data_IF_688059448200
#
_entry.id   IF_688059448200
#
_cell.length_a   1.000
_cell.length_b   1.000
_cell.length_c   1.000
_cell.angle_alpha   90.00
_cell.angle_beta   90.00
_cell.angle_gamma   90.00
#
_symmetry.space_group_name_H-M   'P 1'
#
loop_
_entity.id
_entity.type
_entity.pdbx_description
1 polymer ?
#
# COMPACT_ATOMS: atom_id res chain seq x y z
N UNK A 1 -11.31 6.91 -10.91
CA UNK A 1 -10.49 8.21 -10.63
C UNK A 1 -9.56 7.85 -10.38
N UNK A 2 -8.22 8.82 -10.44
CA UNK A 2 -7.27 8.78 -9.87
C UNK A 2 -7.18 9.88 -8.33
N UNK A 3 -7.69 8.85 -7.06
CA UNK A 3 -7.45 9.93 -6.24
C UNK A 3 -5.93 9.75 -5.80
N UNK A 4 -5.65 10.80 -4.95
CA UNK A 4 -4.00 11.31 -4.13
C UNK A 4 -4.11 10.02 -2.82
N UNK A 5 -2.87 9.46 -2.86
CA UNK A 5 -2.82 9.10 -1.68
C UNK A 5 -3.28 8.97 -0.24
N UNK A 6 -2.88 10.32 -0.07
CA UNK A 6 -3.11 11.27 1.08
C UNK A 6 -4.95 12.33 0.89
N UNK A 7 -5.69 11.13 0.44
CA UNK A 7 -7.16 12.00 0.11
C UNK A 7 -8.06 10.46 0.99
N UNK A 8 -7.66 9.14 0.89
CA UNK A 8 -8.12 8.10 1.36
C UNK A 8 -8.89 8.60 2.86
N UNK A 9 -9.82 7.88 3.37
CA UNK A 9 -10.40 7.80 4.74
C UNK A 9 -9.57 6.95 5.03
N UNK A 10 -8.56 7.40 5.09
CA UNK A 10 -7.18 6.45 6.40
C UNK A 10 -7.23 5.61 7.68
N UNK A 11 -7.31 7.13 8.17
CA UNK A 11 -7.90 6.82 9.62
C UNK A 11 -8.94 6.01 10.26
N UNK A 12 -8.59 5.03 11.00
CA UNK A 12 -9.66 3.87 11.44
C UNK A 12 -9.89 2.77 9.79
N UNK A 13 -9.49 3.15 9.46
CA UNK A 13 -9.34 2.06 8.16
C UNK A 13 -8.76 0.53 8.52
N UNK A 14 -9.39 -0.37 8.19
CA UNK A 14 -8.24 -1.85 8.58
C UNK A 14 -7.75 -2.40 7.33
N UNK A 15 -6.37 -2.85 7.44
CA UNK A 15 -5.85 -3.40 6.39
C UNK A 15 -5.98 -5.12 6.60
N UNK A 16 -6.44 -5.61 5.93
CA UNK A 16 -7.35 -7.31 5.25
C UNK A 16 -6.30 -7.61 5.34
N UNK A 17 -5.59 -7.61 4.48
CA UNK A 17 -4.83 -8.34 3.75
C UNK A 17 -3.49 -7.60 2.64
N UNK A 18 -2.37 -7.83 2.57
CA UNK A 18 -1.09 -7.57 1.64
C UNK A 18 -0.86 -8.39 0.78
N UNK A 19 -1.08 -8.53 -0.20
CA UNK A 19 -1.07 -9.59 -1.69
C UNK A 19 0.53 -8.99 -2.24
N UNK A 20 1.60 -10.02 -2.56
CA UNK A 20 2.62 -8.94 -3.47
C UNK A 20 2.46 -10.33 -4.57
N UNK A 21 2.34 -9.75 -5.83
CA UNK A 21 2.69 -10.24 -6.92
C UNK A 21 3.66 -9.87 -8.01
N UNK A 22 4.71 -10.92 -7.98
CA UNK A 22 5.94 -10.44 -8.42
C UNK A 22 6.15 -11.56 -10.37
N UNK A 23 4.80 -12.31 -10.53
CA UNK A 23 4.87 -12.80 -11.82
C UNK A 23 5.41 -12.30 -13.16
N UNK A 24 5.89 -10.74 -13.16
CA UNK A 24 5.83 -10.10 -14.34
C UNK A 24 7.29 -9.38 -13.85
N UNK A 25 8.07 -10.25 -12.95
CA UNK A 25 8.99 -9.21 -12.17
C UNK A 25 10.00 -8.14 -12.86
N UNK A 26 10.21 -7.66 -12.53
CA UNK A 26 11.27 -6.05 -13.16
C UNK A 26 10.04 -5.30 -14.35
N UNK A 27 9.23 -5.57 -14.87
CA UNK A 27 8.44 -5.31 -15.11
C UNK A 27 6.81 -4.92 -14.92
N UNK A 28 6.62 -5.53 -13.90
CA UNK A 28 5.28 -4.75 -13.35
C UNK A 28 4.81 -6.04 -12.07
N UNK A 29 6.02 -5.35 -10.82
CA UNK A 29 5.57 -5.95 -9.86
C UNK A 29 4.65 -5.22 -9.19
N UNK A 30 3.49 -5.98 -8.50
CA UNK A 30 2.24 -5.45 -7.76
C UNK A 30 2.20 -5.77 -6.50
N UNK A 31 2.09 -4.61 -5.46
CA UNK A 31 1.34 -5.10 -4.02
C UNK A 31 0.21 -4.44 -4.32
N UNK A 32 -0.90 -5.36 -3.45
CA UNK A 32 -2.20 -4.97 -3.63
C UNK A 32 -2.64 -4.87 -2.09
N UNK A 33 -3.00 -4.27 -1.76
CA UNK A 33 -3.78 -3.58 -0.29
C UNK A 33 -5.17 -3.73 -0.75
N UNK A 34 -5.85 -4.95 0.34
CA UNK A 34 -7.08 -5.19 1.05
C UNK A 34 -7.72 -4.09 2.38
N UNK A 35 -8.46 -3.32 2.11
CA UNK A 35 -8.89 -2.28 2.77
C UNK A 35 -10.03 -2.14 3.47
N UNK A 36 -10.62 -2.13 4.71
CA UNK A 36 -12.02 -2.03 4.74
C UNK A 36 -11.68 -0.46 5.57
N UNK A 37 -13.11 0.45 4.35
CA UNK A 37 -12.87 1.40 4.68
C UNK A 37 -13.73 1.91 6.44
N UNK A 38 -13.58 3.43 6.92
CA UNK A 38 -14.60 3.51 8.13
C UNK A 38 -16.03 3.46 7.50
N UNK A 39 -16.39 3.88 6.56
CA UNK A 39 -17.95 3.30 6.27
C UNK A 39 -17.96 1.99 5.89
N UNK A 40 -17.33 1.03 6.33
CA UNK A 40 -17.47 -0.10 5.93
C UNK A 40 -17.44 -0.84 4.70
N UNK A 41 -17.22 0.43 3.57
CA UNK A 41 -17.03 -0.36 2.38
C UNK A 41 -15.86 -0.93 1.70
N UNK A 42 -15.69 -2.09 1.07
CA UNK A 42 -13.99 -2.62 0.99
C UNK A 42 -13.62 -2.19 -0.09
N UNK A 43 -12.33 -1.60 -0.22
CA UNK A 43 -11.70 -1.22 -1.25
C UNK A 43 -10.13 -2.21 -1.60
N UNK A 44 -9.89 -2.34 -2.74
CA UNK A 44 -8.63 -2.71 -3.28
C UNK A 44 -7.32 -1.53 -4.03
N UNK A 45 -6.37 -1.51 -3.48
CA UNK A 45 -5.64 -0.62 -3.58
C UNK A 45 -4.33 -1.32 -4.53
N UNK A 46 -4.05 -1.01 -5.14
CA UNK A 46 -2.88 -1.54 -6.51
C UNK A 46 -2.16 -0.92 -6.65
N UNK A 47 -1.14 -0.97 -6.36
CA UNK A 47 0.25 -0.35 -6.41
C UNK A 47 1.56 -1.26 -7.70
N UNK A 48 1.58 -0.36 -8.44
CA UNK A 48 2.18 -0.67 -9.79
C UNK A 48 3.35 -0.40 -10.46
N UNK A 49 4.32 -0.88 -10.91
CA UNK A 49 5.60 -1.02 -11.37
C UNK A 49 6.30 -0.82 -9.65
N UNK A 50 6.05 -1.86 -8.69
CA UNK A 50 6.79 -1.76 -7.30
C UNK A 50 8.18 -1.86 -7.16
N UNK A 51 9.04 -1.33 -6.96
CA UNK A 51 10.42 -1.36 -7.16
C UNK A 51 11.07 -2.17 -5.60
N UNK A 52 10.05 -1.57 -4.39
CA UNK A 52 10.89 -2.50 -3.30
C UNK A 52 9.43 -2.27 -2.02
N UNK A 53 9.12 -2.84 -1.59
CA UNK A 53 8.33 -2.98 -0.33
C UNK A 53 8.83 -3.08 0.85
N UNK A 54 8.47 -2.97 2.20
CA UNK A 54 9.13 -3.00 3.41
C UNK A 54 8.15 -3.49 3.99
N UNK A 55 7.88 -4.51 4.91
CA UNK A 55 6.93 -4.46 5.78
C UNK A 55 8.06 -5.01 7.46
N UNK A 56 7.52 -3.36 8.30
CA UNK A 56 7.94 -4.31 9.23
C UNK A 56 6.39 -4.46 10.54
N UNK A 57 6.04 -5.63 9.97
CA UNK A 57 4.79 -6.58 11.20
C UNK A 57 4.90 -6.91 11.89
N UNK A 58 4.30 -6.34 13.12
CA UNK A 58 4.07 -6.85 14.41
C UNK A 58 2.69 -7.54 14.28
N UNK A 59 2.42 -9.20 14.79
CA UNK A 59 1.33 -9.69 14.90
C UNK A 59 0.40 -9.30 16.21
N UNK A 60 -0.94 -8.93 16.17
CA UNK A 60 -1.91 -8.79 17.18
C UNK A 60 -1.94 -9.57 18.25
N UNK A 61 -2.74 -9.48 19.18
CA UNK A 61 -3.43 -10.37 19.96
C UNK A 61 -4.86 -10.19 19.41
N UNK A 62 -6.20 -10.69 19.83
CA UNK A 62 -7.71 -11.23 20.16
C UNK A 62 -8.56 -10.03 19.10
N UNK A 63 -7.65 -9.07 18.87
CA UNK A 63 -8.47 -7.49 18.57
C UNK A 63 -8.17 -7.17 17.25
N UNK A 64 -9.32 -6.08 16.20
CA UNK A 64 -8.83 -6.00 14.82
C UNK A 64 -7.69 -4.53 15.22
N UNK A 65 -6.61 -4.50 14.34
CA UNK A 65 -5.85 -3.23 14.29
C UNK A 65 -6.63 -2.07 13.41
N UNK A 66 -6.39 -1.18 13.07
CA UNK A 66 -6.40 -0.28 12.44
C UNK A 66 -5.30 0.63 11.53
N UNK A 67 -5.48 1.36 10.59
CA UNK A 67 -4.90 2.40 10.33
C UNK A 67 -4.47 3.75 11.02
N UNK A 68 -3.50 3.88 11.60
CA UNK A 68 -3.91 5.16 12.36
C UNK A 68 -3.30 6.19 11.45
N UNK A 69 -2.18 5.61 10.32
CA UNK A 69 -2.44 6.98 9.31
C UNK A 69 -1.31 6.53 7.80
N UNK A 70 -1.76 7.25 7.01
CA UNK A 70 -0.79 6.87 5.77
C UNK A 70 -0.97 7.99 4.75
N UNK A 71 0.39 7.89 4.06
CA UNK A 71 0.71 9.31 3.41
C UNK A 71 1.87 8.84 2.18
N UNK A 72 1.58 9.86 1.55
CA UNK A 72 2.89 9.58 0.10
C UNK A 72 4.28 10.90 1.12
N UNK A 73 5.26 10.20 0.81
CA UNK A 73 6.50 11.18 1.22
C UNK A 73 7.79 11.00 -0.04
N UNK A 74 8.25 11.46 -0.09
CA UNK A 74 9.74 11.67 -0.63
C UNK A 74 11.23 12.36 0.31
N UNK A 75 10.48 12.31 1.63
CA UNK A 75 11.35 12.24 3.08
C UNK A 75 11.93 10.82 3.81
N UNK A 76 11.43 10.25 2.90
CA UNK A 76 12.20 9.03 4.28
C UNK A 76 13.08 8.32 3.71
N UNK A 77 13.95 8.02 4.98
CA UNK A 77 15.00 7.37 4.87
C UNK A 77 15.66 6.18 4.06
N UNK A 78 14.46 5.15 3.99
CA UNK A 78 14.81 4.22 2.98
C UNK A 78 14.56 4.16 1.34
N UNK A 79 13.67 5.31 1.15
CA UNK A 79 13.25 5.50 -0.09
C UNK A 79 14.31 6.46 -0.81
N UNK A 80 14.78 7.37 0.69
CA UNK A 80 16.08 8.41 -0.25
C UNK A 80 17.60 7.37 -0.47
N UNK A 81 17.92 6.02 0.52
CA UNK A 81 18.73 5.44 0.63
C UNK A 81 18.23 4.65 -0.82
N UNK A 82 17.12 3.99 -1.25
CA UNK A 82 17.15 3.91 -2.09
C UNK A 82 17.29 3.76 -3.41
N UNK A 83 16.95 5.38 -3.85
CA UNK A 83 16.86 6.16 -4.97
C UNK A 83 18.46 6.31 -5.39
N UNK A 84 19.33 6.68 -4.40
CA UNK A 84 20.78 6.66 -4.65
C UNK A 84 21.42 5.55 -5.28
N UNK A 85 20.79 4.31 -4.57
CA UNK A 85 21.30 2.77 -4.78
C UNK A 85 20.50 2.49 -6.49
N UNK A 86 19.78 2.85 -6.91
CA UNK A 86 19.62 3.10 -8.37
C UNK A 86 19.23 3.43 -9.26
N UNK A 87 20.25 5.25 -8.74
CA UNK A 87 19.90 6.14 -9.52
C UNK A 87 20.20 5.74 -11.26
N UNK A 88 21.37 4.99 -11.34
CA UNK A 88 22.60 4.87 -12.45
C UNK A 88 21.75 3.32 -13.35
N UNK A 89 20.62 2.98 -12.73
CA UNK A 89 20.02 1.50 -13.59
C UNK A 89 18.73 1.48 -13.88
N UNK A 90 17.53 2.77 -12.87
CA UNK A 90 16.69 2.61 -12.71
C UNK A 90 16.00 4.18 -13.89
N UNK A 91 15.50 3.23 -14.87
CA UNK A 91 15.16 4.63 -15.88
C UNK A 91 13.64 5.31 -15.81
N UNK A 92 13.05 4.87 -14.62
CA UNK A 92 11.96 5.36 -13.97
C UNK A 92 11.69 5.76 -12.48
N UNK A 93 13.14 6.19 -12.39
CA UNK A 93 13.52 6.44 -10.62
C UNK A 93 12.82 8.10 -10.68
N UNK A 94 12.59 8.89 -11.32
CA UNK A 94 12.05 9.73 -11.22
C UNK A 94 10.23 10.13 -11.02
N UNK A 95 9.72 8.74 -11.65
CA UNK A 95 8.43 8.62 -10.85
C UNK A 95 7.78 7.83 -9.89
N UNK A 96 8.93 7.09 -8.98
CA UNK A 96 8.79 6.30 -8.13
C UNK A 96 8.38 7.55 -6.95
N UNK A 97 7.55 6.77 -6.15
CA UNK A 97 7.06 7.47 -4.63
C UNK A 97 7.36 6.61 -4.06
N UNK A 98 7.21 6.82 -2.45
CA UNK A 98 7.35 6.34 -1.51
C UNK A 98 5.68 6.17 -0.81
N UNK A 99 4.72 5.77 -0.20
CA UNK A 99 3.52 5.32 0.39
C UNK A 99 4.15 4.78 1.36
N UNK A 100 3.86 5.34 2.23
CA UNK A 100 4.41 4.84 3.99
C UNK A 100 2.38 4.50 4.54
N UNK A 101 2.23 3.63 5.71
CA UNK A 101 1.26 2.92 6.26
C UNK A 101 1.60 3.09 7.38
N UNK A 102 1.15 3.03 8.51
CA UNK A 102 1.56 3.06 10.32
C UNK A 102 0.03 2.06 10.47
N UNK A 103 0.06 1.42 11.46
CA UNK A 103 -0.99 0.93 12.27
C UNK A 103 -0.62 1.06 13.86
N UNK A 104 -1.84 1.30 14.06
CA UNK A 104 -2.34 1.60 15.51
C UNK A 104 -1.77 0.93 16.65
N UNK A 105 -2.60 -0.29 16.84
CA UNK A 105 -2.48 -1.15 17.08
C UNK A 105 -1.55 -2.21 18.15
N UNK A 106 -0.97 -2.63 16.33
CA UNK A 106 0.37 -3.70 16.57
C UNK A 106 1.48 -2.90 16.32
N UNK A 107 1.24 -1.14 15.96
CA UNK A 107 2.29 -0.27 15.45
C UNK A 107 3.07 -0.85 14.21
N UNK A 108 2.66 -1.88 13.41
CA UNK A 108 3.32 -2.31 12.15
C UNK A 108 3.39 -0.84 11.13
N UNK A 109 4.48 -1.16 10.06
CA UNK A 109 5.37 -0.29 9.19
C UNK A 109 4.89 -0.81 7.94
N UNK A 110 4.13 -0.53 6.74
CA UNK A 110 4.44 -0.65 5.38
C UNK A 110 5.11 0.38 4.51
N UNK A 111 6.14 0.04 3.91
CA UNK A 111 6.52 1.16 2.94
C UNK A 111 6.89 0.18 1.99
N UNK A 112 5.80 1.14 0.60
CA UNK A 112 6.04 0.71 -0.74
C UNK A 112 7.04 1.89 -1.78
N UNK A 113 7.56 1.56 -2.31
CA UNK A 113 8.15 2.12 -3.18
C UNK A 113 7.67 1.78 -4.64
N UNK A 114 6.68 2.53 -5.42
CA UNK A 114 6.07 2.36 -6.55
C UNK A 114 5.89 3.66 -7.52
N UNK A 115 5.37 3.26 -8.75
CA UNK A 115 5.12 4.51 -9.97
C UNK A 115 3.89 5.30 -9.64
N UNK A 116 3.05 4.45 -9.07
CA UNK A 116 1.25 4.64 -8.84
C UNK A 116 0.38 3.38 -8.23
N UNK A 117 -0.44 4.46 -7.28
CA UNK A 117 -1.52 3.37 -6.36
C UNK A 117 -2.58 3.43 -7.36
N UNK A 118 -3.85 2.67 -7.80
CA UNK A 118 -5.14 2.61 -8.41
C UNK A 118 -5.97 1.68 -7.42
N UNK A 119 -7.29 2.42 -7.06
CA UNK A 119 -8.22 1.88 -6.21
C UNK A 119 -8.94 1.48 -7.20
N UNK A 120 -9.35 -0.48 -6.70
CA UNK A 120 -10.39 -0.82 -7.56
C UNK A 120 -11.23 -0.65 -6.36
N UNK A 121 -12.74 -1.07 -6.72
CA UNK A 121 -13.80 -0.74 -5.99
C UNK A 121 -13.85 -2.62 -6.33
N UNK A 122 -14.03 -3.12 -4.73
CA UNK A 122 -14.25 -4.73 -4.82
C UNK A 122 -15.72 -5.17 -5.52
N UNK A 123 -15.54 -5.53 -6.03
CA UNK A 123 -17.19 -6.18 -6.66
C UNK A 123 -17.82 -6.88 -5.57
N UNK A 124 -18.94 -5.80 -5.24
CA UNK A 124 -19.72 -6.44 -3.96
C UNK A 124 -20.05 -7.70 -4.31
N UNK A 125 -19.69 -9.00 -2.93
CA UNK A 125 -20.08 -9.88 -3.37
C UNK A 125 -21.87 -10.07 -3.88
N UNK A 126 -21.65 -10.87 -4.95
CA UNK A 126 -23.00 -11.12 -5.24
C UNK A 126 -24.00 -11.74 -3.52
N UNK A 127 -25.21 -11.07 -3.59
CA UNK A 127 -25.76 -11.50 -3.02
C UNK A 127 -25.80 -12.74 -3.05
N UNK A 128 -25.24 -13.75 -2.64
CA UNK A 128 -25.49 -14.97 -2.93
C UNK A 128 -26.84 -15.89 -2.29
N UNK A 129 -27.34 -15.90 -3.91
CA UNK A 129 -28.77 -16.27 -3.58
C UNK A 129 -28.96 -17.55 -3.02
N UNK A 130 -29.37 -17.40 -1.96
CA UNK A 130 -29.69 -18.76 -0.81
C UNK A 130 -31.24 -18.33 -0.25
#
# INVERSE_FOLDING_TARGET
MIMRFDNFDWHDSILNSVIINRQNLGLNDIVELDITWPSGERGILLFENVRKCIMDLNSGTDTKDWIYNAYETEDDEDFVSYKKQVENICNDIDKLKCFVIETSTTGSLVKIFATQVIERLSDSPEKSLL
#
